data_IF_093113129892
#
_entry.id   IF_093113129892
#
_cell.length_a   1.000
_cell.length_b   1.000
_cell.length_c   1.000
_cell.angle_alpha   90.00
_cell.angle_beta   90.00
_cell.angle_gamma   90.00
#
_symmetry.space_group_name_H-M   'P 1'
#
loop_
_entity.id
_entity.type
_entity.pdbx_description
1 polymer ?
#
# COMPACT_ATOMS: atom_id res chain seq x y z
N UNK A 1 33.45 -58.56 14.61
CA UNK A 1 33.74 -60.19 14.69
C UNK A 1 32.54 -60.67 15.79
N UNK A 2 31.30 -61.49 15.41
CA UNK A 2 30.72 -62.82 15.73
C UNK A 2 29.90 -62.38 17.32
N UNK A 3 28.40 -61.97 17.59
CA UNK A 3 27.87 -62.16 18.56
C UNK A 3 28.11 -63.56 19.49
N UNK A 4 27.59 -63.90 20.53
CA UNK A 4 26.03 -64.09 20.61
C UNK A 4 24.90 -63.39 21.85
N UNK A 5 23.57 -62.62 22.11
CA UNK A 5 22.32 -63.85 22.15
C UNK A 5 22.31 -64.42 23.38
N UNK A 6 21.47 -64.21 24.04
CA UNK A 6 20.41 -65.38 24.84
C UNK A 6 20.09 -64.35 25.92
N UNK A 7 19.19 -64.11 26.51
CA UNK A 7 17.28 -64.50 26.42
C UNK A 7 17.03 -65.43 27.82
N UNK A 8 16.23 -65.07 28.59
CA UNK A 8 15.33 -65.65 28.69
C UNK A 8 13.96 -65.12 29.45
N UNK A 9 12.61 -64.99 29.12
CA UNK A 9 11.14 -65.38 29.94
C UNK A 9 11.09 -64.50 30.75
N UNK A 10 9.65 -64.11 31.19
CA UNK A 10 8.20 -64.53 30.98
C UNK A 10 7.10 -63.42 31.23
N UNK A 11 6.66 -63.32 30.71
CA UNK A 11 4.98 -62.43 30.70
C UNK A 11 4.06 -63.57 31.57
N UNK A 12 3.33 -63.19 32.46
CA UNK A 12 1.87 -63.11 31.94
C UNK A 12 1.08 -62.23 32.44
N UNK A 13 0.21 -61.32 31.34
CA UNK A 13 -1.04 -61.27 31.01
C UNK A 13 -2.16 -60.67 32.10
N UNK A 14 -2.74 -59.38 31.24
CA UNK A 14 -3.94 -58.70 32.20
C UNK A 14 -4.35 -57.84 32.61
N UNK A 15 -4.97 -56.50 32.62
CA UNK A 15 -6.34 -56.74 31.95
C UNK A 15 -6.51 -55.70 31.58
N UNK A 16 -7.27 -55.28 30.25
CA UNK A 16 -7.87 -54.00 29.46
C UNK A 16 -9.11 -52.88 30.41
N UNK A 17 -8.51 -51.90 30.37
CA UNK A 17 -9.84 -51.29 29.81
C UNK A 17 -9.85 -50.14 28.76
N UNK A 18 -10.05 -50.06 28.41
CA UNK A 18 -10.56 -49.22 26.95
C UNK A 18 -10.75 -47.85 27.64
N UNK A 19 -10.45 -46.94 27.14
CA UNK A 19 -11.12 -45.83 26.66
C UNK A 19 -11.01 -44.95 25.25
N UNK A 20 -11.99 -44.82 24.21
CA UNK A 20 -11.47 -44.22 23.12
C UNK A 20 -12.37 -43.06 23.41
N UNK A 21 -11.71 -41.38 23.42
CA UNK A 21 -12.24 -40.86 22.85
C UNK A 21 -11.42 -40.38 21.12
N UNK A 22 -12.08 -40.67 20.26
CA UNK A 22 -12.11 -40.25 18.72
C UNK A 22 -12.07 -39.05 18.63
N UNK A 23 -11.14 -37.65 18.52
CA UNK A 23 -11.61 -36.69 17.95
C UNK A 23 -10.47 -36.51 16.47
N UNK A 24 -11.06 -36.89 15.47
CA UNK A 24 -10.95 -36.15 14.29
C UNK A 24 -11.48 -35.45 14.10
N UNK A 25 -10.82 -33.83 14.87
CA UNK A 25 -11.14 -32.51 14.24
C UNK A 25 -10.60 -32.66 13.28
N UNK A 26 -11.38 -32.68 11.93
CA UNK A 26 -11.73 -32.28 10.50
C UNK A 26 -10.91 -30.26 10.91
N UNK A 27 -9.74 -30.41 10.77
CA UNK A 27 -8.88 -28.92 10.61
C UNK A 27 -9.34 -28.42 9.44
N UNK A 28 -10.63 -28.07 8.96
CA UNK A 28 -11.51 -26.93 7.92
C UNK A 28 -10.31 -25.71 8.03
N UNK A 29 -9.33 -25.80 7.67
CA UNK A 29 -8.14 -24.44 7.37
C UNK A 29 -9.18 -24.27 6.27
N UNK A 30 -9.94 -23.31 6.01
CA UNK A 30 -10.18 -22.78 4.96
C UNK A 30 -9.27 -21.83 4.14
N UNK A 31 -8.58 -22.67 2.86
CA UNK A 31 -7.30 -21.67 2.28
C UNK A 31 -8.14 -20.45 2.17
N UNK A 32 -8.32 -19.48 3.34
CA UNK A 32 -8.56 -17.85 2.79
C UNK A 32 -7.80 -17.77 1.08
N UNK A 33 -8.77 -17.20 0.06
CA UNK A 33 -8.20 -16.88 -0.79
C UNK A 33 -7.05 -15.44 -0.74
N UNK A 34 -5.76 -15.70 -1.16
CA UNK A 34 -4.88 -15.14 -1.05
C UNK A 34 -5.22 -13.90 -1.64
N UNK A 35 -5.47 -12.76 -1.01
CA UNK A 35 -5.99 -11.22 -1.53
C UNK A 35 -5.06 -10.44 -1.74
N UNK A 36 -3.95 -10.95 -2.10
CA UNK A 36 -3.24 -9.88 -2.25
C UNK A 36 -2.53 -8.72 -1.11
N UNK A 37 -3.17 -8.89 -0.49
CA UNK A 37 -2.97 -7.93 0.72
C UNK A 37 -2.32 -8.05 1.71
N UNK A 38 -0.97 -7.46 2.26
CA UNK A 38 -0.33 -7.93 3.88
C UNK A 38 -1.19 -7.70 4.86
N UNK A 39 -0.50 -9.15 5.65
CA UNK A 39 -1.02 -8.82 7.06
C UNK A 39 -0.51 -7.69 7.43
N UNK A 40 -1.76 -7.11 8.20
CA UNK A 40 -1.26 -5.63 9.24
C UNK A 40 -1.76 -5.77 10.48
N UNK A 41 -0.95 -5.83 11.49
CA UNK A 41 -1.04 -5.60 13.06
C UNK A 41 -1.11 -4.02 13.34
N UNK A 42 -2.53 -4.01 13.00
CA UNK A 42 -3.03 -1.98 13.21
C UNK A 42 -3.23 -2.03 14.63
N UNK A 43 -2.79 -2.95 15.76
CA UNK A 43 -3.43 -2.38 17.40
C UNK A 43 -1.65 -2.28 17.31
N UNK A 44 -0.64 -2.98 16.90
CA UNK A 44 0.77 -2.39 16.77
C UNK A 44 0.88 -0.76 16.18
N UNK A 45 0.34 -0.93 14.88
CA UNK A 45 0.70 0.32 13.91
C UNK A 45 0.00 1.68 14.59
N UNK A 46 -0.95 1.61 15.22
CA UNK A 46 -1.55 2.66 15.60
C UNK A 46 -1.34 3.08 17.05
N UNK A 47 -0.96 2.14 18.22
CA UNK A 47 -0.03 1.92 19.56
C UNK A 47 0.97 3.00 19.37
N UNK A 48 1.48 2.57 18.09
CA UNK A 48 2.95 3.09 17.77
C UNK A 48 3.01 4.48 17.24
N UNK A 49 2.12 4.93 16.23
CA UNK A 49 1.89 6.14 15.82
C UNK A 49 0.24 6.32 15.56
N UNK A 50 -0.47 6.74 16.39
CA UNK A 50 -1.53 7.17 16.31
C UNK A 50 -1.95 7.81 14.60
N UNK A 51 -1.00 8.53 14.18
CA UNK A 51 -1.24 8.86 12.82
C UNK A 51 -1.11 7.64 11.71
N UNK A 52 -0.74 7.01 12.04
CA UNK A 52 -1.14 5.77 11.06
C UNK A 52 -2.74 5.18 10.85
N UNK A 53 -2.71 5.34 9.45
CA UNK A 53 -4.60 5.92 8.75
C UNK A 53 -4.23 4.28 7.75
N UNK A 54 -3.41 4.10 7.49
CA UNK A 54 -3.75 2.79 6.19
C UNK A 54 -2.16 2.79 5.76
N UNK A 55 -2.15 1.60 4.96
CA UNK A 55 -1.36 0.73 4.57
C UNK A 55 -1.26 0.93 3.19
N UNK A 56 0.17 1.07 2.53
CA UNK A 56 -0.04 0.82 0.50
C UNK A 56 1.02 -0.29 0.26
N UNK A 57 0.81 -1.20 -0.48
CA UNK A 57 1.61 -2.16 -1.17
C UNK A 57 1.52 -1.70 -3.15
N UNK A 58 2.50 -1.92 -3.46
CA UNK A 58 2.73 -2.02 -5.43
C UNK A 58 3.10 -3.32 -5.31
N UNK A 59 2.50 -4.52 -5.32
CA UNK A 59 3.34 -6.06 -6.11
C UNK A 59 4.47 -5.67 -6.74
N UNK A 60 5.74 -6.21 -6.72
CA UNK A 60 6.72 -6.47 -7.09
C UNK A 60 7.33 -5.25 -7.45
N UNK A 61 7.84 -4.35 -5.81
CA UNK A 61 8.26 -3.17 -5.98
C UNK A 61 8.77 -2.85 -4.64
N UNK A 62 9.41 -2.12 -3.73
CA UNK A 62 9.75 -1.80 -2.71
C UNK A 62 8.49 -1.15 -1.77
N UNK A 63 7.56 -0.57 -2.24
CA UNK A 63 6.11 -0.01 -1.91
C UNK A 63 5.43 -1.29 -1.22
N UNK A 64 6.00 -1.67 -0.02
CA UNK A 64 5.18 -2.13 1.04
C UNK A 64 5.08 -1.35 2.84
N UNK A 65 4.42 -0.41 2.69
CA UNK A 65 4.46 0.32 4.17
C UNK A 65 3.43 1.03 4.65
N UNK A 66 3.35 1.62 6.04
CA UNK A 66 2.31 2.43 6.32
C UNK A 66 2.17 3.59 6.20
N UNK A 67 1.17 3.91 5.85
CA UNK A 67 0.36 5.40 5.60
C UNK A 67 -0.20 6.32 6.92
N UNK A 68 0.79 7.64 6.94
CA UNK A 68 0.33 8.61 8.32
C UNK A 68 0.06 9.65 8.02
N UNK A 69 -1.11 10.23 7.88
CA UNK A 69 -2.19 11.45 8.06
C UNK A 69 -0.71 12.70 8.50
N UNK A 70 -0.95 13.60 7.58
CA UNK A 70 0.00 14.89 7.88
C UNK A 70 -0.59 15.78 8.77
N UNK A 71 -0.37 16.19 9.71
CA UNK A 71 -1.00 17.21 10.74
C UNK A 71 -1.01 18.61 9.66
N UNK A 72 -2.32 19.15 10.34
CA UNK A 72 -3.12 19.99 9.59
C UNK A 72 -2.72 21.18 9.54
N UNK A 73 -1.69 21.79 11.53
CA UNK A 73 -0.73 22.43 11.34
C UNK A 73 0.79 22.22 11.02
N UNK A 74 0.93 21.56 10.88
CA UNK A 74 2.45 20.67 10.01
C UNK A 74 2.30 20.09 8.88
N UNK A 75 1.67 20.38 7.65
CA UNK A 75 1.55 19.95 6.67
C UNK A 75 2.41 19.23 6.23
N UNK A 76 3.92 19.19 6.57
CA UNK A 76 5.22 19.08 5.91
C UNK A 76 5.77 18.02 6.66
N UNK A 77 5.44 17.61 8.42
CA UNK A 77 5.79 16.76 9.26
C UNK A 77 6.88 15.69 8.76
N UNK A 78 5.80 14.75 8.25
CA UNK A 78 5.99 13.87 7.77
C UNK A 78 7.27 13.37 5.93
N UNK A 79 7.65 14.57 5.65
CA UNK A 79 8.85 14.97 4.87
C UNK A 79 10.16 14.68 6.28
N UNK A 80 10.26 14.98 7.03
CA UNK A 80 11.75 14.83 7.34
C UNK A 80 11.18 14.02 9.01
N UNK A 81 10.39 13.44 9.16
CA UNK A 81 10.32 12.15 10.14
C UNK A 81 9.61 10.75 9.82
N UNK A 82 10.16 10.16 10.33
CA UNK A 82 9.65 8.26 9.80
C UNK A 82 8.71 8.18 10.73
N UNK A 83 7.55 7.06 10.34
CA UNK A 83 6.32 6.08 10.74
C UNK A 83 6.46 6.37 12.15
N UNK A 84 7.78 6.38 12.90
CA UNK A 84 7.58 6.54 14.55
C UNK A 84 7.69 7.67 14.76
N UNK A 85 7.50 9.52 14.03
CA UNK A 85 7.66 10.27 14.24
C UNK A 85 9.38 10.76 14.95
N UNK A 86 10.02 10.16 14.40
CA UNK A 86 11.51 10.75 14.82
C UNK A 86 11.97 10.86 13.02
N UNK A 87 13.03 12.04 13.70
CA UNK A 87 13.95 12.83 12.36
C UNK A 87 14.68 11.48 11.90
N UNK A 88 14.42 11.58 10.46
CA UNK A 88 14.61 10.65 9.34
C UNK A 88 14.60 11.78 8.13
N UNK A 89 15.74 11.28 7.36
CA UNK A 89 15.87 12.27 6.00
C UNK A 89 14.70 12.14 4.55
N UNK A 90 14.67 10.23 4.92
CA UNK A 90 14.15 10.08 3.84
C UNK A 90 12.28 10.23 4.20
N UNK A 91 11.67 10.63 5.36
CA UNK A 91 10.43 10.85 6.15
C UNK A 91 9.89 9.56 5.74
N UNK A 92 8.22 9.68 5.66
CA UNK A 92 7.41 8.52 5.83
C UNK A 92 6.65 8.89 4.86
N UNK A 93 5.68 7.74 3.66
CA UNK A 93 4.83 7.70 3.50
C UNK A 93 3.60 8.39 3.73
N UNK A 94 2.80 9.47 3.53
CA UNK A 94 1.96 10.26 4.15
C UNK A 94 0.90 10.81 3.34
N UNK A 95 -0.53 10.63 3.90
CA UNK A 95 -1.93 11.50 3.05
C UNK A 95 -1.80 12.80 3.47
N UNK A 96 -2.00 13.60 2.03
CA UNK A 96 -1.72 14.71 1.89
C UNK A 96 -2.75 15.63 3.60
N UNK A 97 -2.60 16.66 4.35
CA UNK A 97 -3.04 17.26 5.49
C UNK A 97 -4.49 17.26 5.02
N UNK A 98 -5.17 18.13 3.66
CA UNK A 98 -6.03 18.53 3.26
C UNK A 98 -7.01 17.37 3.14
N UNK A 99 -6.50 16.21 3.24
CA UNK A 99 -7.36 15.12 2.93
C UNK A 99 -7.92 14.50 4.33
N UNK A 100 -7.51 14.91 5.23
CA UNK A 100 -8.23 14.44 6.86
C UNK A 100 -9.31 14.03 6.92
N UNK A 101 -10.60 15.29 6.17
CA UNK A 101 -11.93 15.00 6.43
C UNK A 101 -12.73 13.71 6.37
N UNK A 102 -11.37 13.12 5.38
CA UNK A 102 -12.18 12.05 4.61
C UNK A 102 -11.36 11.02 4.33
N UNK A 103 -9.95 11.02 5.24
CA UNK A 103 -8.52 10.20 4.58
C UNK A 103 -8.44 9.91 3.60
N UNK A 104 -8.51 8.24 3.70
CA UNK A 104 -8.10 7.97 2.32
C UNK A 104 -9.16 7.52 1.11
N UNK A 105 -10.11 8.08 1.58
CA UNK A 105 -11.66 8.51 1.17
C UNK A 105 -12.10 9.45 0.43
N UNK A 106 -10.89 10.13 0.62
CA UNK A 106 -10.97 11.51 -0.09
C UNK A 106 -11.26 11.62 -1.78
N UNK A 107 -11.61 12.28 -2.36
CA UNK A 107 -11.68 12.67 -3.70
C UNK A 107 -10.63 12.70 -4.90
N UNK A 108 -9.81 13.12 -4.44
CA UNK A 108 -8.40 12.71 -4.80
C UNK A 108 -7.42 12.59 -3.45
N UNK A 109 -7.41 11.25 -3.30
CA UNK A 109 -6.61 10.68 -1.66
C UNK A 109 -4.66 11.09 -1.79
N UNK A 110 -4.30 12.22 -1.65
CA UNK A 110 -2.74 12.28 -2.33
C UNK A 110 -1.87 12.56 -1.35
N UNK A 111 -1.54 11.12 -2.00
CA UNK A 111 -0.31 10.32 -0.98
C UNK A 111 0.76 10.67 -1.58
N UNK A 112 2.14 11.41 -0.58
CA UNK A 112 3.35 11.79 -0.92
C UNK A 112 4.29 10.95 -0.11
N UNK A 113 5.26 11.06 -0.71
CA UNK A 113 6.39 10.37 -0.09
C UNK A 113 7.87 10.80 -0.88
N UNK A 114 8.82 10.80 0.14
CA UNK A 114 10.26 11.03 -0.88
C UNK A 114 11.00 9.94 -1.98
N UNK A 115 11.64 10.66 -2.66
CA UNK A 115 12.37 9.99 -3.63
C UNK A 115 14.14 10.13 -3.22
N UNK A 116 14.82 9.34 -3.16
CA UNK A 116 16.00 9.65 -3.30
C UNK A 116 17.20 8.26 -4.17
N UNK A 117 17.95 9.00 -4.41
CA UNK A 117 19.24 7.89 -4.83
C UNK A 117 19.05 7.21 -4.57
N UNK A 118 18.72 6.36 -3.26
CA UNK A 118 18.87 5.28 -2.94
C UNK A 118 17.30 4.77 -2.65
N UNK A 119 17.28 4.06 -3.65
CA UNK A 119 15.36 3.70 -4.19
C UNK A 119 15.44 2.41 -2.85
N UNK A 120 15.99 2.02 -2.09
CA UNK A 120 15.67 1.11 -1.18
C UNK A 120 15.62 1.92 0.50
N UNK A 121 16.08 3.18 0.51
CA UNK A 121 15.85 3.80 1.69
C UNK A 121 14.30 4.85 1.29
N UNK A 122 14.28 5.34 0.38
CA UNK A 122 13.41 6.34 -0.04
C UNK A 122 11.96 5.75 -0.07
N UNK A 123 11.14 5.91 0.58
CA UNK A 123 9.88 5.22 0.58
C UNK A 123 9.07 4.83 -0.50
N UNK A 124 8.92 6.28 -1.42
CA UNK A 124 8.68 6.27 -2.89
C UNK A 124 9.61 6.35 -4.03
N UNK A 125 10.81 5.76 -3.66
CA UNK A 125 11.79 5.86 -4.87
C UNK A 125 11.82 5.51 -6.23
N UNK A 126 10.72 4.30 -5.95
CA UNK A 126 9.90 3.81 -7.82
C UNK A 126 9.01 4.69 -8.18
N UNK A 127 8.39 5.74 -7.42
CA UNK A 127 7.27 5.70 -8.11
C UNK A 127 7.82 7.73 -9.38
N UNK A 128 8.78 7.41 -9.69
CA UNK A 128 9.77 7.91 -11.00
C UNK A 128 9.19 7.23 -11.83
N UNK A 129 9.51 5.60 -12.00
CA UNK A 129 10.14 4.58 -12.93
C UNK A 129 8.73 4.49 -13.80
N UNK A 130 7.39 4.93 -13.55
CA UNK A 130 6.15 5.33 -13.85
C UNK A 130 5.61 5.93 -15.06
N UNK A 131 7.10 7.01 -15.46
CA UNK A 131 7.12 7.41 -16.72
C UNK A 131 7.53 6.10 -17.83
N UNK A 132 7.78 5.38 -17.80
CA UNK A 132 8.11 4.19 -18.74
C UNK A 132 6.62 2.99 -18.53
N UNK A 133 6.13 3.07 -19.45
CA UNK A 133 5.27 2.36 -20.08
C UNK A 133 5.26 0.65 -19.46
N UNK A 134 6.58 -0.10 -20.27
CA UNK A 134 6.60 -0.99 -19.63
C UNK A 134 6.68 -1.29 -18.19
N UNK A 135 7.24 -0.71 -17.04
CA UNK A 135 7.21 -0.59 -15.92
C UNK A 135 6.12 -0.12 -15.31
N UNK A 136 5.31 0.59 -15.74
CA UNK A 136 3.76 0.84 -15.33
C UNK A 136 2.82 -0.41 -15.80
N UNK A 137 2.84 -0.36 -16.97
CA UNK A 137 2.11 -2.10 -17.11
C UNK A 137 2.70 -2.91 -16.26
N UNK A 138 3.87 -3.58 -15.84
CA UNK A 138 4.25 -4.93 -14.77
C UNK A 138 3.70 -4.11 -13.28
N UNK A 139 3.46 -2.76 -13.36
CA UNK A 139 3.36 -2.88 -11.73
C UNK A 139 2.20 -1.75 -11.56
N UNK A 140 1.08 -2.28 -12.54
CA UNK A 140 -0.35 -1.36 -12.46
C UNK A 140 -1.07 -1.38 -11.05
N UNK A 141 -0.95 -2.26 -10.73
CA UNK A 141 -2.15 -2.69 -9.22
C UNK A 141 -1.43 -1.79 -8.24
N UNK A 142 -2.19 -1.24 -7.46
CA UNK A 142 -1.92 -0.33 -6.56
C UNK A 142 -2.69 -0.61 -5.13
N UNK A 143 -2.24 -1.47 -4.17
CA UNK A 143 -3.32 -2.25 -3.02
C UNK A 143 -3.33 -0.84 -1.74
N UNK A 144 -4.59 -0.89 -1.27
CA UNK A 144 -4.42 0.14 -0.29
C UNK A 144 -5.44 -0.71 0.73
N UNK A 145 -5.32 -0.18 1.71
CA UNK A 145 -6.01 -1.16 3.04
C UNK A 145 -5.94 -0.08 4.38
N UNK A 146 -6.93 -0.13 5.32
CA UNK A 146 -7.14 0.45 6.60
C UNK A 146 -7.48 -0.74 7.47
N UNK A 147 -7.94 -0.18 8.63
CA UNK A 147 -8.25 -1.18 9.44
C UNK A 147 -9.69 -1.64 9.05
N UNK A 148 -10.12 -1.00 8.29
CA UNK A 148 -12.16 -1.20 8.57
C UNK A 148 -12.42 -1.68 6.48
N UNK A 149 -10.93 -1.31 5.29
CA UNK A 149 -11.21 -1.99 4.45
C UNK A 149 -9.94 -2.40 3.23
N UNK A 150 -10.77 -3.21 2.34
CA UNK A 150 -9.44 -3.11 1.52
C UNK A 150 -9.81 -2.73 0.37
N UNK A 151 -9.12 -2.14 -0.86
CA UNK A 151 -9.07 -1.70 -2.39
C UNK A 151 -7.81 -1.91 -2.77
N UNK A 152 -8.31 -2.51 -4.07
CA UNK A 152 -7.32 -2.38 -5.41
C UNK A 152 -7.65 -0.99 -6.16
N UNK A 153 -6.88 -0.95 -6.68
CA UNK A 153 -6.60 0.94 -7.75
C UNK A 153 -5.88 -0.03 -8.22
N UNK A 154 -6.22 0.76 -10.09
CA UNK A 154 -5.19 0.34 -11.13
C UNK A 154 -4.58 1.77 -11.32
N UNK A 155 -3.68 1.81 -12.11
CA UNK A 155 -2.91 3.23 -12.36
C UNK A 155 -3.51 3.27 -13.92
N UNK A 156 -3.70 4.64 -14.59
CA UNK A 156 -4.25 5.44 -15.48
C UNK A 156 -3.42 5.86 -16.04
N UNK A 157 -2.43 6.48 -15.34
CA UNK A 157 -1.71 7.51 -16.08
C UNK A 157 -0.40 8.18 -15.09
N UNK A 158 0.66 8.60 -15.76
CA UNK A 158 1.70 9.38 -15.37
C UNK A 158 1.99 10.85 -15.29
N UNK A 159 2.09 11.70 -14.50
CA UNK A 159 2.43 13.25 -14.96
C UNK A 159 4.23 13.30 -14.62
N UNK A 160 4.22 14.14 -15.29
CA UNK A 160 5.78 14.86 -14.58
C UNK A 160 5.67 16.00 -14.49
N UNK A 161 5.64 17.10 -13.18
CA UNK A 161 5.10 18.19 -12.98
C UNK A 161 6.33 19.33 -12.70
N UNK A 162 6.18 20.45 -12.28
CA UNK A 162 7.34 21.28 -12.04
C UNK A 162 6.79 21.34 -10.22
N UNK A 163 7.34 21.33 -9.28
CA UNK A 163 6.86 20.90 -7.94
C UNK A 163 7.40 22.33 -7.75
N UNK A 164 7.33 22.99 -8.09
CA UNK A 164 7.33 24.69 -8.11
C UNK A 164 5.90 25.56 -8.09
N UNK A 165 4.80 24.58 -8.76
CA UNK A 165 3.84 25.06 -9.67
C UNK A 165 2.87 24.25 -8.80
N UNK A 166 1.62 25.45 -7.97
CA UNK A 166 0.57 24.26 -7.55
C UNK A 166 0.16 23.26 -8.36
N UNK A 167 -0.12 21.86 -8.76
CA UNK A 167 -0.66 21.34 -8.89
C UNK A 167 -1.65 19.96 -8.34
N UNK A 168 -1.21 19.89 -6.82
CA UNK A 168 -2.07 18.92 -5.98
C UNK A 168 -3.26 20.09 -6.41
N UNK A 169 -4.13 18.62 -5.86
CA UNK A 169 -5.82 19.46 -5.84
C UNK A 169 -6.14 18.31 -5.22
N UNK A 170 -7.13 18.37 -4.47
CA UNK A 170 -7.84 17.41 -2.85
C UNK A 170 -8.92 17.78 -2.84
N UNK A 171 -9.95 18.80 -2.97
CA UNK A 171 -10.97 19.50 -2.92
C UNK A 171 -11.46 20.13 -4.24
N UNK A 172 -13.27 19.59 -4.35
CA UNK A 172 -14.12 19.30 -5.81
C UNK A 172 -14.85 20.51 -5.40
N UNK A 173 -15.54 21.10 -6.34
CA UNK A 173 -17.24 21.55 -6.19
C UNK A 173 -18.03 20.84 -6.94
N UNK A 174 -17.84 19.84 -6.89
CA UNK A 174 -19.16 18.79 -7.86
C UNK A 174 -18.26 17.84 -8.73
N UNK A 175 -19.33 16.84 -8.98
CA UNK A 175 -18.59 15.79 -10.19
C UNK A 175 -18.27 16.45 -11.30
N UNK A 176 -18.62 17.65 -11.89
CA UNK A 176 -17.98 18.20 -13.42
C UNK A 176 -16.64 18.82 -13.15
N UNK A 177 -16.65 19.37 -11.61
CA UNK A 177 -15.73 20.01 -11.90
C UNK A 177 -14.18 19.28 -11.34
N UNK A 178 -14.60 18.28 -10.67
CA UNK A 178 -13.47 16.72 -10.81
C UNK A 178 -13.19 16.01 -12.14
N UNK A 179 -14.26 15.89 -12.62
CA UNK A 179 -14.39 15.43 -13.90
C UNK A 179 -12.93 16.04 -14.74
N UNK A 180 -13.48 17.24 -15.09
CA UNK A 180 -12.53 18.48 -16.05
C UNK A 180 -11.26 18.84 -15.35
N UNK A 181 -10.57 18.36 -14.17
CA UNK A 181 -9.20 18.22 -13.57
C UNK A 181 -9.31 16.82 -13.90
N UNK A 182 -9.78 15.98 -13.81
CA UNK A 182 -9.21 14.55 -14.07
C UNK A 182 -8.77 14.35 -15.17
N UNK A 183 -9.65 15.03 -16.61
CA UNK A 183 -9.26 14.94 -17.67
C UNK A 183 -8.02 15.97 -18.47
N UNK A 184 -7.65 16.89 -17.83
CA UNK A 184 -6.76 17.48 -17.78
C UNK A 184 -5.55 17.18 -17.62
N UNK A 185 -5.46 16.42 -16.45
CA UNK A 185 -4.47 15.73 -16.19
C UNK A 185 -4.12 14.61 -17.05
N UNK A 186 -4.97 13.64 -17.43
CA UNK A 186 -4.99 13.03 -18.49
C UNK A 186 -4.35 13.00 -19.60
N UNK A 187 -4.76 14.41 -19.98
CA UNK A 187 -4.16 14.87 -21.38
C UNK A 187 -2.87 15.21 -21.42
N UNK A 188 -2.46 15.42 -20.12
CA UNK A 188 -0.86 16.25 -19.95
C UNK A 188 -0.12 14.78 -19.21
N UNK A 189 -0.67 13.84 -19.76
CA UNK A 189 0.02 12.77 -19.06
C UNK A 189 1.33 12.32 -19.64
N UNK A 190 2.55 11.71 -19.08
CA UNK A 190 3.89 11.35 -19.80
C UNK A 190 3.41 10.00 -20.01
N UNK A 191 2.43 9.05 -19.47
CA UNK A 191 2.93 7.96 -19.54
C UNK A 191 1.16 7.54 -19.30
N UNK A 192 0.21 7.03 -20.27
CA UNK A 192 -1.46 6.48 -19.82
C UNK A 192 -1.45 5.17 -20.60
N UNK A 193 -1.65 4.24 -19.25
CA UNK A 193 -2.18 2.82 -19.67
C UNK A 193 -4.09 3.13 -19.88
N UNK A 194 -4.34 3.66 -19.07
CA UNK A 194 -5.76 3.71 -19.65
C UNK A 194 -5.84 5.65 -19.75
N UNK A 195 -6.70 5.33 -20.95
CA UNK A 195 -7.74 6.88 -21.90
C UNK A 195 -8.57 6.43 -21.68
N UNK A 196 -9.47 5.98 -20.73
CA UNK A 196 -11.04 5.98 -21.01
C UNK A 196 -11.60 6.15 -19.70
N UNK A 197 -11.14 5.25 -18.56
CA UNK A 197 -12.02 5.06 -17.65
C UNK A 197 -12.39 6.39 -16.67
N UNK A 198 -13.68 6.89 -16.50
CA UNK A 198 -14.14 8.16 -15.85
C UNK A 198 -14.35 7.54 -14.48
N UNK A 199 -13.36 7.94 -13.66
CA UNK A 199 -13.90 7.27 -11.88
C UNK A 199 -14.33 8.48 -10.91
N UNK A 200 -15.12 7.89 -10.31
CA UNK A 200 -15.48 8.81 -9.25
C UNK A 200 -14.40 9.68 -8.36
N UNK A 201 -13.71 8.81 -8.10
CA UNK A 201 -12.27 8.78 -7.30
C UNK A 201 -11.29 8.79 -7.77
N UNK A 202 -10.37 9.61 -7.40
CA UNK A 202 -8.75 8.88 -7.86
C UNK A 202 -7.80 9.05 -6.61
N UNK A 203 -6.75 8.40 -6.42
CA UNK A 203 -5.32 8.34 -5.72
C UNK A 203 -4.22 8.73 -6.64
N UNK A 204 -3.40 9.93 -5.84
CA UNK A 204 -2.70 10.25 -6.12
C UNK A 204 -1.27 9.81 -5.63
N UNK A 205 -0.15 8.89 -6.24
CA UNK A 205 1.27 9.22 -5.58
C UNK A 205 1.84 9.77 -6.01
N UNK A 206 2.44 10.58 -5.24
CA UNK A 206 3.31 11.81 -5.61
C UNK A 206 5.50 11.46 -5.23
N UNK A 207 5.53 11.37 -5.86
CA UNK A 207 7.27 11.66 -4.92
C UNK A 207 8.05 12.56 -6.12
N UNK A 208 9.41 12.80 -5.12
CA UNK A 208 10.02 13.93 -5.99
C UNK A 208 11.04 12.82 -7.27
N UNK A 209 10.91 13.87 -8.33
CA UNK A 209 11.58 13.07 -9.53
C UNK A 209 13.05 14.15 -10.28
N UNK A 210 14.00 13.88 -10.96
CA UNK A 210 15.25 14.83 -11.05
C UNK A 210 15.23 14.88 -12.45
N UNK A 211 14.65 13.99 -13.94
CA UNK A 211 14.44 13.59 -15.32
C UNK A 211 14.68 14.72 -16.17
N UNK A 212 13.79 16.08 -16.22
CA UNK A 212 13.73 17.02 -17.08
C UNK A 212 13.84 18.23 -16.08
N UNK A 213 13.12 18.42 -14.66
CA UNK A 213 13.85 19.56 -13.73
C UNK A 213 14.54 18.97 -13.09
N UNK A 214 16.18 19.66 -13.31
CA UNK A 214 16.68 19.00 -12.12
C UNK A 214 16.86 19.98 -10.38
N UNK A 215 15.66 21.20 -10.91
CA UNK A 215 16.31 21.87 -9.25
C UNK A 215 14.27 21.51 -8.58
N UNK A 216 13.73 20.95 -9.02
CA UNK A 216 12.71 20.44 -8.17
C UNK A 216 11.18 20.00 -8.94
N UNK A 217 11.66 18.29 -9.67
CA UNK A 217 10.30 17.85 -10.23
C UNK A 217 9.60 17.12 -9.58
N UNK A 218 8.34 16.59 -9.84
CA UNK A 218 7.46 15.55 -9.32
C UNK A 218 6.88 14.29 -10.45
N UNK A 219 6.65 13.23 -10.20
CA UNK A 219 6.32 12.42 -10.64
C UNK A 219 5.17 12.32 -10.38
N UNK A 220 3.79 12.20 -10.62
CA UNK A 220 2.28 11.90 -10.46
C UNK A 220 1.84 10.51 -10.84
N UNK A 221 1.62 9.75 -9.92
CA UNK A 221 1.12 8.61 -10.55
C UNK A 221 -0.77 8.46 -10.21
N UNK A 222 -1.26 8.74 -11.53
CA UNK A 222 -2.70 9.05 -11.05
C UNK A 222 -3.68 7.21 -11.24
N UNK A 223 -4.07 6.90 -9.82
CA UNK A 223 -4.65 5.39 -10.25
C UNK A 223 -6.48 5.79 -9.58
N UNK A 224 -7.02 4.58 -10.31
CA UNK A 224 -8.82 4.73 -9.67
C UNK A 224 -9.19 3.13 -9.81
N UNK A 225 -10.23 2.88 -8.62
CA UNK A 225 -10.59 1.71 -8.35
C UNK A 225 -10.59 0.61 -9.28
N UNK A 226 -10.22 -0.10 -9.16
CA UNK A 226 -11.01 -1.57 -10.10
C UNK A 226 -12.38 -2.07 -9.96
N UNK A 227 -13.20 -1.51 -10.01
CA UNK A 227 -14.91 -1.78 -9.60
C UNK A 227 -15.25 -3.12 -8.99
N UNK A 228 -14.14 -3.02 -7.69
CA UNK A 228 -14.52 -4.23 -6.59
C UNK A 228 -14.33 -3.42 -4.95
N UNK A 229 -15.13 -3.35 -4.37
CA UNK A 229 -14.76 -2.65 -2.93
C UNK A 229 -14.60 -4.31 -2.03
N UNK A 230 -13.72 -4.95 -1.23
CA UNK A 230 -13.71 -5.91 -0.54
C UNK A 230 -13.84 -5.27 0.71
N UNK A 231 -15.07 -5.44 1.38
CA UNK A 231 -15.00 -4.91 2.62
C UNK A 231 -14.55 -6.20 3.85
N UNK A 232 -13.32 -5.46 5.10
CA UNK A 232 -12.79 -6.45 5.74
C UNK A 232 -13.77 -6.88 7.17
N UNK A 233 -13.93 -8.02 6.60
CA UNK A 233 -15.03 -8.41 7.74
C UNK A 233 -14.62 -8.72 9.08
#
# INVERSE_FOLDING_TARGET
MLSPTQGDTADPSLTITSDASSSTGEDDASEAADDGFPTVDWAYWQGVNPDVIGWITVPGTTINSPIVQAPTDDPDFYLSHDVYGNYNIYGAIYLDAECVEAGLDSRNAVILGHHSGNLEAAPFGVIQEYADETFAAGHATILLQTPEWKRAYEVRFAQIVNGLEPSKRTVFHNDEDFRMWYDAMRVDAAMTLDGTTEPEQAVSLVSCSYYVHPENERTVVVASGSGGDQMVP
#
